data_IF_478938440568
#
_entry.id   IF_478938440568
#
_cell.length_a   1.000
_cell.length_b   1.000
_cell.length_c   1.000
_cell.angle_alpha   90.00
_cell.angle_beta   90.00
_cell.angle_gamma   90.00
#
_symmetry.space_group_name_H-M   'P 1'
#
loop_
_entity.id
_entity.type
_entity.pdbx_description
1 polymer ?
#
# COMPACT_ATOMS: atom_id res chain seq x y z
N UNK A 1 22.01 5.52 12.03
CA UNK A 1 20.39 5.72 12.35
C UNK A 1 19.83 7.12 12.01
N UNK A 2 20.13 7.78 10.84
CA UNK A 2 20.05 8.28 10.16
C UNK A 2 19.20 9.02 8.78
N UNK A 3 18.96 7.84 8.11
CA UNK A 3 18.46 7.78 6.52
C UNK A 3 17.48 7.06 6.35
N UNK A 4 16.24 6.94 7.64
CA UNK A 4 15.34 6.04 7.70
C UNK A 4 14.63 6.85 6.89
N UNK A 5 13.82 6.08 6.11
CA UNK A 5 12.64 6.09 4.88
C UNK A 5 12.31 7.55 4.57
N UNK A 6 13.71 8.02 4.26
CA UNK A 6 13.40 9.64 3.66
C UNK A 6 12.73 9.35 1.99
N UNK A 7 11.55 9.98 2.15
CA UNK A 7 11.21 10.57 0.59
C UNK A 7 12.24 11.12 -0.21
N UNK A 8 12.63 10.58 -1.77
CA UNK A 8 13.23 11.68 -2.77
C UNK A 8 12.73 12.99 -2.78
N UNK A 9 13.23 13.97 -2.78
CA UNK A 9 13.12 15.35 -2.54
C UNK A 9 13.73 16.10 -3.39
N UNK A 10 14.56 15.51 -4.65
CA UNK A 10 15.10 16.07 -5.51
C UNK A 10 14.39 16.75 -6.55
N UNK A 11 12.65 16.25 -7.17
CA UNK A 11 11.94 16.93 -7.31
C UNK A 11 11.13 18.15 -6.62
N UNK A 12 11.71 18.26 -5.40
CA UNK A 12 10.79 19.08 -4.36
C UNK A 12 10.95 20.86 -4.99
N UNK A 13 10.18 21.91 -4.88
CA UNK A 13 10.73 23.14 -5.18
C UNK A 13 10.79 24.32 -3.60
N UNK A 14 11.18 24.95 -3.84
CA UNK A 14 11.34 25.77 -2.42
C UNK A 14 10.15 26.76 -2.27
N UNK A 15 8.96 27.04 -1.42
CA UNK A 15 7.98 27.32 -0.60
C UNK A 15 8.13 28.55 -0.02
N UNK A 16 7.26 28.92 -0.07
CA UNK A 16 6.83 30.69 0.86
C UNK A 16 7.58 30.49 2.78
N UNK A 17 7.59 28.94 3.21
CA UNK A 17 7.81 28.50 4.46
C UNK A 17 9.40 27.96 4.40
N UNK A 18 9.72 27.68 3.31
CA UNK A 18 11.02 26.82 3.36
C UNK A 18 11.89 26.82 1.69
N UNK A 19 12.90 27.09 2.25
CA UNK A 19 13.76 26.87 0.50
C UNK A 19 14.53 25.59 0.32
N UNK A 20 14.85 24.95 1.32
CA UNK A 20 14.89 23.10 1.28
C UNK A 20 14.31 22.23 1.97
N UNK A 21 13.95 21.24 1.43
CA UNK A 21 13.46 20.10 2.58
C UNK A 21 14.58 19.62 3.11
N UNK A 22 14.44 19.08 4.54
CA UNK A 22 15.19 18.90 5.64
C UNK A 22 16.38 17.57 4.98
N UNK A 23 16.18 16.79 4.33
CA UNK A 23 16.41 15.31 3.50
C UNK A 23 17.04 16.41 2.26
N UNK A 24 17.09 17.25 1.41
CA UNK A 24 17.78 17.89 0.76
C UNK A 24 19.02 18.62 1.20
N UNK A 25 19.27 19.15 2.62
CA UNK A 25 19.82 19.73 3.35
C UNK A 25 20.76 18.69 3.72
N UNK A 26 20.73 17.42 4.14
CA UNK A 26 21.47 16.56 4.26
C UNK A 26 21.72 15.89 3.99
N UNK A 27 21.59 15.66 2.51
CA UNK A 27 22.15 15.06 1.43
C UNK A 27 23.05 15.70 0.48
N UNK A 28 23.05 16.60 0.62
CA UNK A 28 23.90 18.08 0.09
C UNK A 28 24.69 18.52 1.22
N UNK A 29 24.73 18.09 1.87
CA UNK A 29 25.85 19.36 3.49
C UNK A 29 27.13 19.27 2.95
N UNK A 30 27.64 18.50 2.33
CA UNK A 30 28.56 18.57 2.13
C UNK A 30 29.61 20.17 1.36
N UNK A 31 28.07 20.33 0.42
CA UNK A 31 28.32 21.16 -0.60
C UNK A 31 27.14 22.86 0.00
N UNK A 32 27.05 22.87 0.63
CA UNK A 32 25.80 23.52 1.75
C UNK A 32 26.36 24.21 2.89
N UNK A 33 27.58 23.64 3.31
CA UNK A 33 28.30 24.13 4.56
C UNK A 33 28.57 26.14 3.98
N UNK A 34 28.23 26.74 4.93
CA UNK A 34 28.27 27.99 4.87
C UNK A 34 27.32 28.72 4.27
N UNK A 35 26.38 28.01 3.10
CA UNK A 35 24.93 28.56 2.68
C UNK A 35 23.91 28.53 3.60
N UNK A 36 22.86 29.70 3.16
CA UNK A 36 21.87 30.08 4.24
C UNK A 36 20.32 29.53 3.89
N UNK A 37 20.01 28.48 4.33
CA UNK A 37 18.68 27.56 4.04
C UNK A 37 17.49 28.13 5.50
N UNK A 38 16.36 28.31 4.77
CA UNK A 38 14.94 27.95 5.71
C UNK A 38 14.84 26.99 5.59
N UNK A 39 14.25 26.02 6.23
CA UNK A 39 13.61 24.41 6.83
C UNK A 39 12.24 25.04 7.76
N UNK A 40 11.68 24.29 7.28
CA UNK A 40 10.37 23.38 8.54
C UNK A 40 10.21 22.07 8.78
N UNK A 41 9.55 22.45 10.00
CA UNK A 41 8.97 20.68 10.21
C UNK A 41 8.25 20.85 11.91
N UNK A 42 8.65 19.23 12.22
CA UNK A 42 7.97 19.20 13.49
C UNK A 42 8.78 19.25 14.48
N UNK A 43 8.93 19.86 15.94
CA UNK A 43 9.76 19.83 16.36
C UNK A 43 9.99 18.63 17.28
N UNK A 44 10.65 17.57 17.21
CA UNK A 44 10.83 15.99 17.84
C UNK A 44 11.35 16.24 18.98
N UNK A 45 12.51 16.75 19.22
CA UNK A 45 13.00 17.30 21.06
C UNK A 45 13.53 18.83 20.64
N UNK A 46 13.05 18.90 21.63
CA UNK A 46 13.90 20.22 22.40
C UNK A 46 14.74 20.09 23.47
N UNK A 47 16.05 20.68 23.33
CA UNK A 47 17.51 20.73 24.42
C UNK A 47 17.92 21.69 24.33
N UNK A 48 17.33 23.05 25.90
CA UNK A 48 18.41 23.85 25.82
C UNK A 48 18.85 23.98 27.67
N UNK A 49 19.78 24.20 27.59
CA UNK A 49 20.36 24.56 28.65
C UNK A 49 21.96 26.43 28.52
N UNK A 50 20.95 26.78 29.48
CA UNK A 50 21.42 28.42 30.01
C UNK A 50 20.86 29.02 28.03
N UNK A 51 22.56 29.78 27.55
CA UNK A 51 21.93 30.61 26.31
C UNK A 51 22.06 29.59 24.85
N UNK A 52 21.77 28.22 25.04
CA UNK A 52 21.71 27.10 24.00
C UNK A 52 20.87 26.37 23.74
N UNK A 53 20.45 26.17 22.73
CA UNK A 53 19.44 25.19 22.49
C UNK A 53 19.67 24.38 21.59
N UNK A 54 19.22 22.89 21.30
CA UNK A 54 19.58 21.83 20.58
C UNK A 54 17.94 21.76 20.19
N UNK A 55 17.16 22.06 19.04
CA UNK A 55 16.22 21.80 18.22
C UNK A 55 16.28 20.29 17.28
N UNK A 56 15.53 19.37 17.51
CA UNK A 56 16.01 18.38 16.43
C UNK A 56 14.17 18.65 15.58
N UNK A 57 14.80 19.28 14.45
CA UNK A 57 13.47 19.00 13.29
C UNK A 57 13.14 17.80 12.75
N UNK A 58 12.00 17.52 11.98
CA UNK A 58 11.73 16.42 11.47
C UNK A 58 10.94 17.10 10.06
N UNK A 59 10.84 16.84 9.12
CA UNK A 59 9.41 17.17 8.02
C UNK A 59 9.68 15.69 7.27
N UNK A 60 9.16 15.18 6.23
CA UNK A 60 8.77 14.23 5.41
C UNK A 60 9.55 13.40 4.87
N UNK A 61 11.06 14.36 4.56
CA UNK A 61 12.05 14.28 4.17
C UNK A 61 13.16 13.28 5.45
N UNK A 62 13.27 13.58 6.68
CA UNK A 62 14.51 13.52 6.87
C UNK A 62 14.26 14.26 8.76
N UNK A 63 15.28 14.79 9.23
CA UNK A 63 15.45 15.18 10.75
C UNK A 63 16.91 16.14 10.73
N UNK A 64 16.97 17.16 11.37
CA UNK A 64 18.14 17.84 11.29
C UNK A 64 18.38 18.55 12.15
N UNK A 65 19.70 19.00 12.48
CA UNK A 65 19.40 19.39 14.41
C UNK A 65 19.28 20.79 13.89
N UNK A 66 19.06 21.68 14.32
CA UNK A 66 18.96 22.90 14.40
C UNK A 66 19.63 23.60 15.88
N UNK A 67 21.04 24.37 15.47
CA UNK A 67 21.13 24.78 16.47
C UNK A 67 21.25 26.14 16.93
N UNK A 68 20.48 26.71 18.26
CA UNK A 68 20.31 28.17 18.23
C UNK A 68 20.95 28.55 19.79
N UNK A 69 21.74 29.76 19.76
CA UNK A 69 22.57 30.50 20.28
C UNK A 69 22.12 31.77 20.70
N UNK A 70 21.48 32.03 22.03
CA UNK A 70 20.74 33.20 22.19
C UNK A 70 21.56 34.10 22.07
N UNK A 71 23.09 34.98 21.79
CA UNK A 71 23.68 36.01 21.64
C UNK A 71 23.52 36.06 20.06
N UNK A 72 23.34 35.25 19.39
CA UNK A 72 23.07 35.00 17.23
C UNK A 72 21.73 34.98 16.85
N UNK A 73 20.90 35.53 18.15
CA UNK A 73 19.23 35.56 17.72
C UNK A 73 18.42 36.81 18.81
N UNK A 74 17.13 36.91 17.94
CA UNK A 74 15.88 37.69 18.96
C UNK A 74 15.99 36.68 20.66
N UNK A 75 16.19 37.87 21.48
CA UNK A 75 16.37 36.86 22.81
C UNK A 75 14.65 36.18 22.54
N UNK A 76 13.56 36.65 22.46
CA UNK A 76 12.09 36.45 22.80
C UNK A 76 12.20 35.33 21.53
N UNK A 77 12.34 35.99 20.47
CA UNK A 77 12.45 34.18 19.96
C UNK A 77 13.08 32.95 20.08
N UNK A 78 14.46 33.21 20.86
CA UNK A 78 14.68 31.92 21.73
C UNK A 78 14.32 31.32 22.98
N UNK A 79 13.81 32.21 23.38
CA UNK A 79 12.72 31.83 24.72
C UNK A 79 11.50 30.95 23.91
N UNK A 80 10.89 31.39 23.39
CA UNK A 80 9.90 31.10 22.60
C UNK A 80 10.16 29.62 21.90
N UNK A 81 11.19 29.54 20.86
CA UNK A 81 11.25 27.83 20.50
C UNK A 81 12.26 27.38 21.58
N UNK A 82 12.95 27.64 22.50
CA UNK A 82 13.56 26.66 23.83
C UNK A 82 12.23 26.29 24.52
N UNK A 83 11.00 26.86 24.25
CA UNK A 83 10.12 26.50 25.16
C UNK A 83 8.95 25.85 24.22
N UNK A 84 9.32 25.66 23.10
CA UNK A 84 8.02 25.11 22.59
C UNK A 84 7.53 23.40 22.78
N UNK A 85 6.80 23.19 22.55
CA UNK A 85 5.96 21.60 22.86
C UNK A 85 6.33 20.52 21.45
N UNK A 86 6.67 19.64 21.93
CA UNK A 86 6.94 18.21 20.96
C UNK A 86 5.92 18.39 19.84
N UNK A 87 6.32 18.34 18.42
CA UNK A 87 5.43 18.18 17.58
C UNK A 87 4.76 19.43 17.55
N UNK A 88 4.96 20.93 17.79
CA UNK A 88 5.14 22.29 17.47
C UNK A 88 5.65 22.63 16.06
N UNK A 89 4.93 22.67 14.84
CA UNK A 89 5.97 23.03 13.90
C UNK A 89 6.51 24.62 13.73
N UNK A 90 7.30 24.64 13.17
CA UNK A 90 8.42 25.45 13.58
C UNK A 90 9.60 25.94 12.21
N UNK A 91 9.19 26.95 11.43
CA UNK A 91 10.24 27.26 11.08
C UNK A 91 11.56 28.04 11.23
N UNK A 92 13.05 27.47 10.63
CA UNK A 92 14.18 28.27 10.76
C UNK A 92 14.91 28.47 9.57
N UNK A 93 15.69 29.86 9.94
CA UNK A 93 16.63 30.43 8.82
C UNK A 93 18.32 30.22 9.60
N UNK A 94 18.69 29.88 8.94
CA UNK A 94 20.25 29.66 9.17
C UNK A 94 21.33 28.72 8.40
N UNK A 95 22.46 29.04 8.41
CA UNK A 95 23.48 28.76 8.01
C UNK A 95 23.78 27.33 8.09
N UNK A 96 23.63 26.67 7.17
CA UNK A 96 24.72 24.85 7.21
C UNK A 96 25.82 25.14 7.67
N UNK A 97 26.15 23.99 8.48
CA UNK A 97 27.64 23.76 9.24
C UNK A 97 27.48 22.43 9.17
N UNK A 98 28.55 22.01 9.02
CA UNK A 98 28.99 20.35 9.62
C UNK A 98 29.49 20.57 11.21
N UNK A 99 28.46 19.67 11.91
CA UNK A 99 28.22 19.07 13.18
C UNK A 99 29.77 18.77 13.73
N UNK A 100 29.88 18.78 14.51
CA UNK A 100 31.44 18.58 15.76
C UNK A 100 31.01 16.61 15.76
N UNK A 101 32.07 16.12 15.33
CA UNK A 101 32.24 14.33 14.78
C UNK A 101 32.13 13.93 16.48
N UNK A 102 31.52 12.98 17.07
CA UNK A 102 31.09 12.27 17.99
C UNK A 102 33.18 11.83 18.97
N UNK A 103 33.57 11.95 19.50
CA UNK A 103 34.76 11.13 19.65
C UNK A 103 34.73 10.05 19.77
N UNK A 104 35.39 9.05 18.83
CA UNK A 104 35.46 7.94 18.62
C UNK A 104 36.57 7.12 18.90
N UNK A 105 36.78 5.71 19.74
CA UNK A 105 37.34 4.99 20.70
C UNK A 105 38.61 5.00 19.44
N UNK A 106 40.01 4.77 19.77
CA UNK A 106 40.98 4.26 19.12
C UNK A 106 40.91 2.85 18.14
N UNK A 107 40.88 3.06 16.62
CA UNK A 107 40.58 1.92 15.95
C UNK A 107 39.19 1.71 15.56
N UNK A 108 38.39 2.62 15.75
CA UNK A 108 37.24 3.07 15.28
C UNK A 108 37.19 3.56 13.97
N UNK A 109 35.99 3.24 12.86
CA UNK A 109 35.85 4.11 12.03
C UNK A 109 35.43 5.33 12.01
N UNK A 110 35.83 6.23 11.70
CA UNK A 110 35.56 7.71 11.65
C UNK A 110 33.86 8.10 11.22
N UNK A 111 33.14 8.57 11.92
CA UNK A 111 31.59 8.54 11.83
C UNK A 111 31.25 9.66 10.50
N UNK A 112 30.29 9.11 9.76
CA UNK A 112 30.17 10.16 8.65
C UNK A 112 29.91 11.28 9.23
N UNK A 113 29.91 12.82 8.14
CA UNK A 113 30.18 13.80 9.07
C UNK A 113 28.50 14.00 8.66
N UNK A 114 27.75 14.49 9.61
CA UNK A 114 26.36 15.16 9.94
C UNK A 114 26.27 16.55 10.01
N UNK A 115 25.32 17.25 9.43
CA UNK A 115 24.89 18.60 9.29
C UNK A 115 24.19 18.61 9.99
N UNK A 116 24.27 19.95 10.40
CA UNK A 116 23.13 21.29 11.17
C UNK A 116 22.94 22.20 10.90
N UNK A 117 21.77 23.30 11.08
CA UNK A 117 21.43 24.47 10.85
C UNK A 117 22.10 25.39 11.96
N UNK A 118 22.75 26.23 11.95
CA UNK A 118 23.06 27.46 12.93
C UNK A 118 22.17 28.50 12.75
N UNK A 119 21.17 28.66 13.77
CA UNK A 119 20.21 29.30 13.37
C UNK A 119 20.31 30.76 13.79
N UNK A 120 19.59 31.60 12.83
CA UNK A 120 19.84 33.41 13.03
C UNK A 120 18.68 33.77 13.67
N UNK A 121 17.56 32.93 12.88
CA UNK A 121 15.93 33.50 12.69
C UNK A 121 15.14 32.29 12.90
N UNK A 122 13.73 32.60 13.13
CA UNK A 122 12.75 31.62 13.37
C UNK A 122 11.19 32.04 13.35
N UNK A 123 10.07 30.99 13.53
CA UNK A 123 8.66 30.96 13.92
C UNK A 123 8.82 30.20 14.19
N UNK A 124 7.39 30.13 15.08
CA UNK A 124 6.67 29.01 15.81
C UNK A 124 5.56 29.35 14.63
N UNK A 125 5.30 28.11 13.66
CA UNK A 125 4.27 28.44 12.56
C UNK A 125 2.77 27.65 13.36
N UNK A 126 3.16 26.62 14.44
CA UNK A 126 2.00 26.12 15.19
C UNK A 126 2.19 25.63 16.66
N UNK A 127 1.71 25.63 17.46
CA UNK A 127 1.96 25.07 18.66
C UNK A 127 1.32 23.61 18.71
N UNK A 128 1.74 22.69 19.26
CA UNK A 128 1.53 21.28 19.63
C UNK A 128 0.80 21.45 21.48
N UNK A 129 -0.50 20.70 21.39
CA UNK A 129 -0.98 20.73 22.23
C UNK A 129 -0.27 19.56 23.17
N UNK A 130 0.07 19.93 24.31
CA UNK A 130 0.96 18.94 25.40
C UNK A 130 -0.32 18.29 26.31
N UNK A 131 -0.40 16.95 27.31
CA UNK A 131 0.10 15.60 26.20
C UNK A 131 -0.06 15.64 24.90
N UNK A 132 0.23 14.83 24.03
CA UNK A 132 -0.37 14.30 22.89
C UNK A 132 -0.67 13.35 23.08
N UNK A 133 -2.12 12.53 22.29
CA UNK A 133 -2.87 11.75 22.72
C UNK A 133 -2.31 10.19 21.69
N UNK A 134 -1.13 10.41 21.05
CA UNK A 134 -0.37 9.63 20.34
C UNK A 134 0.64 9.87 20.63
N UNK A 135 2.09 9.28 21.03
CA UNK A 135 3.40 9.63 20.95
C UNK A 135 3.66 9.32 19.41
N UNK A 136 4.47 10.23 18.80
CA UNK A 136 5.16 10.11 17.67
C UNK A 136 6.16 9.51 17.45
N UNK A 137 7.30 9.47 18.35
CA UNK A 137 8.56 9.09 18.48
C UNK A 137 8.60 7.93 19.59
N UNK A 138 7.65 7.86 20.91
CA UNK A 138 7.99 7.22 21.96
C UNK A 138 7.05 6.02 21.51
N UNK A 139 7.75 4.78 21.66
CA UNK A 139 7.51 3.41 21.22
C UNK A 139 6.07 2.66 22.45
N UNK A 140 5.51 3.66 23.05
CA UNK A 140 4.11 3.61 23.75
C UNK A 140 3.37 2.59 23.03
N UNK A 141 3.06 1.95 23.19
CA UNK A 141 1.20 0.96 22.57
C UNK A 141 0.43 1.64 22.80
N UNK A 142 0.09 1.97 21.11
CA UNK A 142 -1.69 3.07 21.59
C UNK A 142 -2.35 2.09 20.74
N UNK A 143 -3.59 1.63 21.52
CA UNK A 143 -4.73 0.87 20.73
C UNK A 143 -5.32 1.50 19.25
N UNK A 144 -5.42 0.53 18.27
CA UNK A 144 -5.81 0.79 16.87
C UNK A 144 -6.86 2.26 17.00
N UNK A 145 -8.08 2.05 18.12
CA UNK A 145 -8.76 2.92 18.05
C UNK A 145 -8.84 4.81 18.36
N UNK A 146 -7.50 4.41 19.16
CA UNK A 146 -6.97 5.77 19.25
C UNK A 146 -6.02 6.77 18.48
N UNK A 147 -5.38 5.10 17.53
CA UNK A 147 -4.55 5.96 16.65
C UNK A 147 -5.24 6.01 15.01
N UNK A 148 -6.98 5.71 15.18
CA UNK A 148 -7.40 6.22 14.04
C UNK A 148 -8.29 7.64 13.95
N UNK A 149 -8.54 7.84 15.38
CA UNK A 149 -8.69 9.06 16.11
C UNK A 149 -8.17 10.17 16.00
N UNK A 150 -6.83 9.84 15.90
CA UNK A 150 -5.84 10.52 15.46
C UNK A 150 -4.97 10.50 14.54
N UNK A 151 -5.31 10.26 13.71
CA UNK A 151 -4.54 9.73 12.38
C UNK A 151 -3.40 10.25 11.92
N UNK A 152 -3.49 11.75 11.85
CA UNK A 152 -2.46 12.45 11.54
C UNK A 152 -0.99 12.58 12.61
N UNK A 153 -1.39 12.26 13.96
CA UNK A 153 -0.14 12.08 14.77
C UNK A 153 0.31 10.11 14.30
N UNK A 154 -0.99 9.75 13.83
CA UNK A 154 -0.04 7.93 14.17
C UNK A 154 0.67 8.36 12.52
N UNK A 155 0.49 8.72 11.35
CA UNK A 155 1.09 8.79 10.00
C UNK A 155 2.46 9.54 10.30
N UNK A 156 2.64 10.25 10.88
CA UNK A 156 3.97 10.57 12.01
C UNK A 156 4.90 9.66 12.07
N UNK A 157 4.02 8.55 12.39
CA UNK A 157 5.15 7.32 13.21
C UNK A 157 5.98 7.17 11.87
N UNK A 158 7.48 6.44 12.43
CA UNK A 158 8.23 5.92 11.10
C UNK A 158 7.33 5.54 10.45
N UNK A 159 7.28 4.26 11.07
CA UNK A 159 7.11 3.05 10.26
C UNK A 159 5.45 3.26 9.94
N UNK A 160 4.70 3.61 10.48
CA UNK A 160 2.97 3.42 9.67
C UNK A 160 3.49 4.59 8.54
N UNK A 161 4.48 5.93 8.34
CA UNK A 161 4.75 6.98 7.44
C UNK A 161 5.35 5.87 6.12
N UNK A 162 6.61 5.13 6.65
CA UNK A 162 6.86 4.23 6.03
C UNK A 162 6.05 3.11 5.09
N UNK A 163 5.22 2.54 5.39
CA UNK A 163 3.80 1.71 5.29
C UNK A 163 2.99 2.16 4.28
N UNK A 164 2.65 3.59 4.48
CA UNK A 164 2.07 4.73 3.59
C UNK A 164 2.94 5.02 1.85
N UNK A 165 3.95 5.15 2.37
CA UNK A 165 4.77 5.28 0.76
C UNK A 165 5.08 4.38 0.23
N UNK A 166 5.39 3.27 1.27
CA UNK A 166 5.79 1.41 0.47
C UNK A 166 4.07 0.82 -0.20
N UNK A 167 3.33 1.71 -0.07
CA UNK A 167 2.12 1.43 -0.50
C UNK A 167 1.64 2.23 -1.99
N UNK A 168 1.98 3.52 -1.47
CA UNK A 168 2.01 4.86 -2.68
C UNK A 168 3.07 3.86 -4.01
N UNK A 169 4.19 3.68 -3.78
CA UNK A 169 5.24 2.97 -4.76
C UNK A 169 4.76 1.89 -5.43
N UNK A 170 4.18 0.98 -4.93
CA UNK A 170 3.10 -0.44 -5.19
C UNK A 170 2.33 -0.23 -6.47
N UNK A 171 1.63 0.53 -6.22
CA UNK A 171 0.59 1.44 -6.60
C UNK A 171 1.08 1.69 -8.42
N UNK A 172 2.32 2.35 -8.07
CA UNK A 172 2.94 2.94 -9.05
C UNK A 172 3.70 2.45 -9.91
N UNK A 173 4.18 1.28 -9.47
CA UNK A 173 5.04 0.07 -10.56
C UNK A 173 4.31 -0.87 -10.44
N UNK A 174 3.01 -1.06 -10.31
CA UNK A 174 2.11 -1.89 -10.82
C UNK A 174 0.99 -1.21 -12.46
N UNK A 175 0.89 0.22 -11.72
CA UNK A 175 0.54 1.43 -13.15
C UNK A 175 1.51 1.13 -14.12
N UNK A 176 2.64 1.67 -13.86
CA UNK A 176 3.71 1.67 -14.86
C UNK A 176 3.96 0.25 -15.57
N UNK A 177 4.10 -0.50 -15.35
CA UNK A 177 4.38 -2.33 -15.99
C UNK A 177 2.81 -2.22 -16.56
N UNK A 178 1.60 -2.26 -16.00
CA UNK A 178 0.54 -2.36 -16.96
C UNK A 178 -0.02 -1.45 -17.82
N UNK A 179 0.91 -0.13 -18.37
CA UNK A 179 0.95 1.03 -19.26
C UNK A 179 2.37 0.37 -20.46
N UNK A 180 3.29 -0.30 -19.83
CA UNK A 180 4.06 -0.89 -20.14
C UNK A 180 3.70 -1.73 -21.49
N UNK A 181 2.84 -2.86 -20.63
CA UNK A 181 2.21 -3.79 -21.52
C UNK A 181 1.04 -3.45 -22.15
N UNK A 182 0.57 -1.85 -22.41
CA UNK A 182 -0.21 -1.70 -23.49
C UNK A 182 -1.77 -1.29 -22.73
N UNK A 183 -1.84 -1.41 -21.71
CA UNK A 183 -3.15 -1.44 -20.96
C UNK A 183 -3.29 0.08 -20.67
N UNK A 184 -4.41 0.54 -20.77
CA UNK A 184 -4.86 1.85 -20.63
C UNK A 184 -5.88 2.05 -19.02
N UNK A 185 -5.19 2.95 -18.56
CA UNK A 185 -5.99 3.11 -17.26
C UNK A 185 -7.61 3.93 -17.86
N UNK A 186 -8.46 3.49 -16.67
CA UNK A 186 -9.94 4.31 -16.77
C UNK A 186 -10.07 3.95 -15.93
N UNK A 187 -11.67 5.20 -15.29
CA UNK A 187 -12.24 4.82 -14.04
C UNK A 187 -13.97 4.95 -14.71
N UNK A 188 -14.30 4.24 -13.72
CA UNK A 188 -15.87 3.48 -13.66
C UNK A 188 -16.86 4.12 -12.81
N UNK A 189 -17.69 4.25 -13.02
CA UNK A 189 -18.47 4.91 -12.37
C UNK A 189 -18.70 3.71 -10.84
N UNK A 190 -18.69 4.25 -9.70
CA UNK A 190 -19.13 3.81 -8.34
C UNK A 190 -20.55 4.13 -7.81
N UNK A 191 -21.08 5.04 -8.12
CA UNK A 191 -22.63 4.58 -8.23
C UNK A 191 -23.62 3.94 -9.22
N UNK A 192 -23.85 2.96 -8.86
CA UNK A 192 -24.56 2.01 -9.93
C UNK A 192 -25.73 1.67 -9.46
N UNK A 193 -26.94 1.39 -10.50
CA UNK A 193 -28.20 1.40 -10.79
C UNK A 193 -28.65 -0.19 -10.41
N UNK A 194 -27.63 -1.33 -10.63
CA UNK A 194 -27.69 -2.61 -10.58
C UNK A 194 -26.51 -3.37 -9.75
N UNK A 195 -26.35 -4.55 -9.20
CA UNK A 195 -25.22 -5.59 -9.09
C UNK A 195 -24.63 -5.86 -10.14
N UNK A 196 -23.22 -5.50 -10.25
CA UNK A 196 -22.42 -6.03 -11.11
C UNK A 196 -22.25 -7.52 -11.48
N UNK A 197 -22.53 -8.25 -10.40
CA UNK A 197 -22.12 -9.56 -10.18
C UNK A 197 -23.05 -10.55 -9.24
N UNK A 198 -24.07 -10.22 -9.39
CA UNK A 198 -25.30 -10.61 -9.18
C UNK A 198 -25.48 -11.22 -7.00
N UNK A 199 -24.71 -10.36 -6.46
CA UNK A 199 -24.22 -10.75 -5.45
C UNK A 199 -25.23 -9.42 -3.90
N UNK A 200 -25.95 -10.43 -2.80
CA UNK A 200 -26.39 -9.85 -1.99
C UNK A 200 -25.89 -8.46 -0.95
N UNK A 201 -24.42 -8.50 -1.54
CA UNK A 201 -23.46 -7.90 -0.45
C UNK A 201 -23.47 -5.94 -0.78
N UNK A 202 -24.31 -5.73 -1.44
CA UNK A 202 -24.28 -4.14 -1.85
C UNK A 202 -25.03 -3.46 -0.79
N UNK A 203 -24.21 -2.44 -0.37
CA UNK A 203 -24.42 -1.33 0.12
C UNK A 203 -25.36 -0.06 -0.69
N UNK A 204 -27.16 0.24 -0.42
CA UNK A 204 -28.12 0.72 -0.79
C UNK A 204 -27.34 1.98 -0.54
N UNK A 205 -27.86 2.74 -1.32
CA UNK A 205 -28.17 3.67 -1.07
C UNK A 205 -28.97 5.08 -2.36
N UNK A 206 -29.98 6.19 -1.18
CA UNK A 206 -30.84 6.97 -2.30
C UNK A 206 -29.92 8.24 -3.36
N UNK A 207 -30.39 8.28 -4.62
CA UNK A 207 -30.00 8.84 -5.75
C UNK A 207 -31.33 9.68 -5.86
N UNK A 208 -31.08 10.91 -5.07
CA UNK A 208 -32.62 11.78 -5.81
C UNK A 208 -33.89 10.58 -5.22
N UNK A 209 -34.78 10.83 -6.47
CA UNK A 209 -35.85 9.61 -5.74
C UNK A 209 -35.90 8.23 -6.58
N UNK A 210 -34.64 7.73 -6.75
CA UNK A 210 -34.33 6.31 -7.44
C UNK A 210 -33.23 6.14 -6.40
N UNK A 211 -33.22 4.58 -6.25
CA UNK A 211 -32.25 3.35 -5.51
C UNK A 211 -31.26 3.05 -6.14
N UNK A 212 -29.84 3.46 -5.59
CA UNK A 212 -28.68 3.07 -6.21
C UNK A 212 -27.68 2.09 -5.19
N UNK A 213 -26.36 2.24 -5.62
CA UNK A 213 -25.52 0.93 -4.76
C UNK A 213 -24.48 1.23 -5.53
N UNK A 214 -23.53 1.55 -3.93
CA UNK A 214 -21.64 1.67 -4.29
C UNK A 214 -21.36 0.21 -5.22
N UNK A 215 -20.51 0.30 -5.50
CA UNK A 215 -19.70 -0.35 -6.92
C UNK A 215 -19.09 -1.63 -5.88
N UNK A 216 -19.52 -2.86 -6.64
CA UNK A 216 -18.65 -3.77 -5.59
C UNK A 216 -17.77 -4.23 -5.92
N UNK A 217 -17.44 -3.56 -7.73
CA UNK A 217 -16.61 -4.01 -8.46
C UNK A 217 -16.25 -3.12 -9.79
N UNK A 218 -15.37 -2.83 -10.63
CA UNK A 218 -15.38 -2.32 -12.19
C UNK A 218 -15.77 -3.29 -13.14
N UNK A 219 -16.44 -4.52 -13.10
CA UNK A 219 -16.24 -5.74 -13.65
C UNK A 219 -17.25 -5.39 -15.15
N UNK A 220 -18.30 -5.08 -15.01
CA UNK A 220 -19.24 -4.29 -16.35
C UNK A 220 -18.66 -3.51 -17.00
N UNK A 221 -18.08 -2.53 -16.54
CA UNK A 221 -17.64 -1.26 -17.03
C UNK A 221 -16.91 -1.64 -17.58
N UNK A 222 -15.37 -2.39 -17.39
CA UNK A 222 -14.57 -2.80 -17.53
C UNK A 222 -14.41 -3.69 -19.10
N UNK A 223 -15.43 -4.80 -18.96
CA UNK A 223 -15.70 -5.44 -20.42
C UNK A 223 -16.44 -4.23 -21.35
N UNK A 224 -17.06 -3.56 -20.82
CA UNK A 224 -17.57 -2.20 -21.87
C UNK A 224 -16.58 -1.62 -22.60
N UNK A 225 -15.68 -1.25 -22.04
CA UNK A 225 -14.78 -0.47 -22.10
C UNK A 225 -13.85 -1.22 -23.45
N UNK A 226 -13.59 -2.71 -23.26
CA UNK A 226 -13.11 -3.81 -23.74
C UNK A 226 -13.84 -3.73 -25.16
N UNK A 227 -15.28 -4.08 -24.96
CA UNK A 227 -16.04 -4.60 -26.55
C UNK A 227 -16.31 -2.58 -26.94
N UNK A 228 -15.55 -1.36 -26.03
CA UNK A 228 -15.84 -0.34 -27.16
C UNK A 228 -14.72 -0.09 -28.15
N UNK A 229 -13.73 -1.09 -27.72
CA UNK A 229 -12.00 -1.07 -28.59
C UNK A 229 -10.76 -0.76 -27.82
N UNK A 230 -11.04 -0.40 -26.74
CA UNK A 230 -9.79 0.15 -25.94
C UNK A 230 -8.73 -1.20 -25.65
N UNK A 231 -9.71 -2.64 -25.96
CA UNK A 231 -8.65 -4.05 -26.09
C UNK A 231 -8.39 -3.92 -25.05
N UNK A 232 -7.53 -3.22 -24.06
CA UNK A 232 -6.40 -3.43 -22.52
C UNK A 232 -6.82 -2.57 -21.69
N UNK A 233 -7.66 -2.91 -20.43
CA UNK A 233 -8.33 -1.71 -19.64
C UNK A 233 -7.55 -2.01 -18.40
N UNK A 234 -7.02 -1.21 -17.21
CA UNK A 234 -7.20 -1.71 -15.86
C UNK A 234 -8.16 -0.27 -14.84
N UNK A 235 -8.17 0.01 -13.87
CA UNK A 235 -8.23 0.78 -13.27
C UNK A 235 -7.82 0.16 -11.58
N UNK A 236 -7.43 1.27 -10.73
CA UNK A 236 -6.87 1.17 -9.51
C UNK A 236 -8.08 2.04 -8.82
N UNK A 237 -8.87 1.67 -8.25
CA UNK A 237 -9.71 2.20 -7.57
C UNK A 237 -11.15 1.71 -6.40
N UNK A 238 -11.70 1.83 -5.60
CA UNK A 238 -12.63 1.98 -4.79
C UNK A 238 -13.35 0.89 -4.79
N UNK A 239 -13.99 -0.08 -3.90
CA UNK A 239 -14.95 -1.13 -4.01
C UNK A 239 -15.15 -1.36 -2.72
N UNK A 240 -16.54 -1.88 -3.11
CA UNK A 240 -17.23 -1.64 -1.71
C UNK A 240 -17.87 -2.75 -1.58
N UNK A 241 -18.25 -3.30 -0.70
CA UNK A 241 -18.96 -4.53 0.22
C UNK A 241 -19.33 -5.14 1.13
N UNK A 242 -20.65 -4.64 1.16
CA UNK A 242 -21.64 -4.88 2.31
C UNK A 242 -21.56 -6.26 3.42
N UNK A 243 -19.64 -6.82 3.33
CA UNK A 243 -19.74 -8.19 4.18
C UNK A 243 -19.85 -7.97 5.48
N UNK A 244 -20.88 -8.62 6.48
CA UNK A 244 -20.62 -8.81 7.76
C UNK A 244 -19.13 -9.14 8.46
N UNK A 245 -18.82 -9.63 8.09
CA UNK A 245 -17.30 -10.07 8.63
C UNK A 245 -16.64 -9.02 8.96
N UNK A 246 -15.80 -9.37 10.37
CA UNK A 246 -14.85 -8.51 11.35
C UNK A 246 -13.95 -8.96 11.45
N UNK A 247 -12.93 -8.97 10.02
CA UNK A 247 -11.67 -9.45 9.95
C UNK A 247 -10.60 -8.93 9.60
N UNK A 248 -9.32 -9.35 8.95
CA UNK A 248 -8.42 -8.37 8.55
C UNK A 248 -8.54 -8.95 7.49
N UNK A 249 -9.09 -9.28 7.04
CA UNK A 249 -8.93 -10.06 5.04
C UNK A 249 -10.09 -9.02 4.83
N UNK A 250 -11.30 -8.77 5.65
CA UNK A 250 -12.72 -8.17 5.14
C UNK A 250 -12.87 -6.75 5.48
N UNK A 251 -12.42 -5.70 4.43
CA UNK A 251 -13.07 -4.17 4.10
C UNK A 251 -14.12 -4.07 3.58
N UNK A 252 -14.98 -3.97 3.76
CA UNK A 252 -15.98 -2.93 3.39
C UNK A 252 -15.98 -1.56 2.31
N UNK A 253 -14.57 -1.31 2.31
CA UNK A 253 -14.19 -0.17 1.73
C UNK A 253 -12.50 -0.66 1.24
N UNK A 254 -12.14 -0.59 -0.09
CA UNK A 254 -10.82 -0.86 -0.60
C UNK A 254 -10.59 -0.34 -2.10
N UNK A 255 -8.84 -0.47 -2.38
CA UNK A 255 -8.67 -0.12 -3.46
C UNK A 255 -8.32 -1.42 -3.90
N UNK A 256 -9.02 -1.65 -5.10
CA UNK A 256 -8.96 -2.82 -6.04
C UNK A 256 -8.26 -2.29 -6.99
N UNK A 257 -7.13 -3.25 -7.95
CA UNK A 257 -6.63 -3.27 -8.83
C UNK A 257 -7.06 -4.11 -9.52
N UNK A 258 -7.74 -3.65 -10.88
CA UNK A 258 -8.66 -4.42 -12.02
C UNK A 258 -8.13 -4.23 -13.33
N UNK A 259 -8.14 -5.28 -14.02
CA UNK A 259 -7.42 -5.41 -15.45
C UNK A 259 -8.42 -6.34 -16.23
N UNK A 260 -8.96 -5.95 -17.58
CA UNK A 260 -9.58 -6.68 -18.84
C UNK A 260 -8.92 -6.26 -20.37
N UNK A 261 -9.02 -7.49 -20.62
CA UNK A 261 -7.96 -7.62 -22.01
C UNK A 261 -8.87 -8.55 -22.88
N UNK A 262 -8.86 -8.38 -23.82
CA UNK A 262 -9.68 -8.47 -25.22
C UNK A 262 -8.64 -9.44 -25.77
N UNK A 263 -9.05 -10.54 -26.50
CA UNK A 263 -8.08 -11.64 -27.11
C UNK A 263 -7.08 -11.87 -26.07
N UNK A 264 -7.53 -12.38 -25.27
CA UNK A 264 -6.74 -13.13 -23.81
C UNK A 264 -7.55 -14.52 -23.35
N UNK A 265 -6.72 -15.44 -23.18
CA UNK A 265 -7.43 -16.67 -22.17
C UNK A 265 -7.25 -16.71 -20.84
N UNK A 266 -7.37 -17.61 -20.02
CA UNK A 266 -7.08 -17.64 -18.42
C UNK A 266 -5.28 -17.97 -18.30
N UNK A 267 -5.11 -18.15 -19.07
CA UNK A 267 -3.50 -18.40 -18.89
C UNK A 267 -2.65 -16.62 -19.43
N UNK A 268 -3.40 -16.37 -20.11
CA UNK A 268 -2.74 -14.33 -20.95
C UNK A 268 -2.46 -13.95 -19.89
N UNK A 269 -3.84 -14.27 -18.88
CA UNK A 269 -4.53 -13.20 -17.80
C UNK A 269 -3.92 -13.47 -16.76
N UNK A 270 -3.13 -14.90 -16.57
CA UNK A 270 -2.34 -15.41 -15.18
C UNK A 270 -0.68 -15.27 -15.53
N UNK A 271 -0.70 -14.93 -16.98
CA UNK A 271 0.61 -14.43 -16.98
C UNK A 271 1.03 -12.72 -17.01
N UNK A 272 -0.23 -12.41 -17.46
CA UNK A 272 0.04 -10.69 -17.23
C UNK A 272 0.16 -10.28 -15.44
N UNK A 273 -0.39 -10.86 -15.12
CA UNK A 273 -0.45 -11.37 -13.50
C UNK A 273 1.18 -11.77 -12.64
N UNK A 274 1.17 -12.58 -13.04
CA UNK A 274 2.73 -12.69 -13.00
C UNK A 274 4.15 -11.97 -13.04
N UNK A 275 3.76 -11.56 -14.43
CA UNK A 275 4.70 -10.54 -14.84
C UNK A 275 4.60 -9.30 -13.52
N UNK A 276 3.28 -8.78 -13.49
CA UNK A 276 3.29 -7.38 -13.01
C UNK A 276 3.46 -7.65 -11.40
N UNK A 277 3.27 -8.79 -10.75
CA UNK A 277 3.79 -8.87 -9.78
C UNK A 277 5.24 -9.30 -9.70
N UNK A 278 5.63 -10.23 -10.10
CA UNK A 278 7.59 -9.93 -10.33
C UNK A 278 7.80 -8.24 -10.98
N UNK A 279 7.51 -7.74 -11.41
CA UNK A 279 7.72 -6.17 -11.26
C UNK A 279 7.65 -5.65 -10.09
N UNK A 280 6.88 -5.90 -9.54
CA UNK A 280 6.58 -4.90 -8.63
C UNK A 280 7.35 -5.33 -7.34
N UNK A 281 8.00 -6.74 -7.17
CA UNK A 281 8.76 -7.14 -5.96
C UNK A 281 10.24 -6.64 -6.68
N UNK A 282 10.56 -6.84 -7.46
CA UNK A 282 11.72 -6.61 -8.34
C UNK A 282 12.07 -4.61 -8.21
N UNK A 283 11.13 -4.22 -8.07
CA UNK A 283 10.96 -2.65 -8.04
C UNK A 283 11.31 -1.98 -6.54
N UNK A 284 10.53 -2.47 -5.64
CA UNK A 284 10.64 -2.47 -4.05
C UNK A 284 11.65 -3.05 -3.75
N UNK A 285 12.26 -3.84 -4.08
CA UNK A 285 13.60 -5.11 -3.66
C UNK A 285 14.75 -3.93 -4.06
N UNK A 286 14.53 -3.13 -5.28
CA UNK A 286 15.77 -2.16 -5.47
C UNK A 286 15.78 -0.80 -5.35
N UNK A 287 14.32 -0.07 -5.12
CA UNK A 287 14.29 1.35 -4.43
C UNK A 287 13.63 1.23 -2.85
N UNK A 288 13.15 0.51 -2.47
CA UNK A 288 12.17 0.73 -1.33
C UNK A 288 12.80 0.09 -0.30
N UNK A 289 14.25 -0.58 -0.22
CA UNK A 289 14.53 -1.39 0.99
C UNK A 289 14.93 -0.39 2.14
N UNK A 290 14.98 0.86 1.86
CA UNK A 290 15.03 1.61 3.30
C UNK A 290 13.79 1.94 3.79
N UNK A 291 12.48 2.11 3.37
CA UNK A 291 11.74 1.57 3.71
C UNK A 291 11.19 0.39 4.80
N UNK A 292 11.66 -0.92 3.95
CA UNK A 292 11.63 -1.69 4.81
C UNK A 292 12.15 -2.07 5.82
N UNK A 293 13.48 -1.34 5.77
CA UNK A 293 14.40 -1.38 6.94
C UNK A 293 13.72 -0.41 8.01
N UNK A 294 13.02 0.59 7.67
CA UNK A 294 12.04 1.22 9.27
C UNK A 294 11.04 0.56 9.56
N UNK A 295 10.52 -0.06 8.64
CA UNK A 295 9.57 -1.06 8.91
C UNK A 295 10.02 -2.38 9.89
N UNK A 296 10.67 -2.88 9.51
CA UNK A 296 11.56 -4.07 10.25
C UNK A 296 12.07 -3.26 11.73
N UNK A 297 12.87 -2.20 11.65
CA UNK A 297 12.98 -1.63 13.10
C UNK A 297 12.02 -1.66 13.68
N UNK A 298 10.95 -1.26 13.45
CA UNK A 298 9.69 -1.43 14.37
C UNK A 298 9.25 -3.02 14.75
N UNK A 299 9.17 -3.80 13.70
CA UNK A 299 9.22 -4.89 13.84
C UNK A 299 10.06 -5.51 15.16
N UNK A 300 10.95 -5.48 14.64
CA UNK A 300 12.44 -6.15 15.88
C UNK A 300 11.67 -5.32 17.18
N UNK A 301 11.34 -4.01 17.62
CA UNK A 301 11.44 -3.40 18.77
C UNK A 301 10.42 -4.12 19.65
N UNK A 302 9.07 -5.04 18.83
CA UNK A 302 8.27 -5.30 19.08
C UNK A 302 8.43 -6.73 19.19
N UNK A 303 9.67 -7.11 19.08
CA UNK A 303 10.21 -8.80 19.04
C UNK A 303 9.39 -9.52 17.94
N UNK A 304 9.11 -8.78 16.88
CA UNK A 304 8.36 -9.83 15.79
C UNK A 304 9.77 -9.77 14.32
N UNK A 305 9.92 -10.87 14.00
CA UNK A 305 10.78 -11.51 12.88
C UNK A 305 10.52 -9.89 11.79
N UNK A 306 12.11 -10.05 11.61
CA UNK A 306 11.83 -9.03 10.28
C UNK A 306 11.52 -9.13 8.66
N UNK A 307 10.89 -8.76 7.76
CA UNK A 307 10.65 -9.74 6.69
C UNK A 307 11.40 -9.39 5.77
N UNK A 308 11.31 -9.92 4.67
CA UNK A 308 12.57 -9.93 3.51
C UNK A 308 11.97 -9.49 2.56
N UNK A 309 12.43 -8.90 1.20
CA UNK A 309 11.55 -8.85 0.01
C UNK A 309 12.26 -10.12 -0.83
N UNK A 310 11.66 -11.00 -1.01
CA UNK A 310 11.95 -12.08 -1.74
C UNK A 310 11.58 -12.02 -3.42
N UNK A 311 12.19 -11.90 -4.30
CA UNK A 311 11.60 -11.54 -6.04
C UNK A 311 10.84 -12.73 -6.31
N UNK A 312 9.65 -13.06 -6.28
CA UNK A 312 9.13 -14.49 -6.90
C UNK A 312 9.53 -14.65 -8.36
N UNK A 313 9.71 -16.15 -8.48
CA UNK A 313 9.83 -16.34 -9.71
C UNK A 313 8.77 -17.04 -10.79
N UNK A 314 9.20 -16.57 -11.53
CA UNK A 314 7.93 -16.99 -12.87
C UNK A 314 8.38 -18.62 -13.47
N UNK A 315 7.00 -18.92 -14.01
CA UNK A 315 5.68 -18.83 -13.66
C UNK A 315 5.62 -19.46 -12.70
N UNK A 316 4.57 -18.84 -11.67
CA UNK A 316 3.94 -19.27 -10.46
C UNK A 316 3.32 -20.53 -10.59
N UNK A 317 3.33 -21.74 -9.80
CA UNK A 317 2.77 -23.09 -9.92
C UNK A 317 0.97 -22.86 -10.15
N UNK A 318 0.71 -23.49 -10.92
CA UNK A 318 -0.67 -23.87 -10.97
C UNK A 318 -1.18 -25.25 -10.90
N UNK A 319 -2.18 -25.48 -9.38
CA UNK A 319 -2.59 -26.23 -8.75
C UNK A 319 -4.17 -26.18 -9.40
N UNK A 320 -4.78 -27.02 -10.34
CA UNK A 320 -5.89 -27.19 -10.66
C UNK A 320 -6.87 -27.41 -9.34
N UNK A 321 -7.88 -27.22 -9.42
CA UNK A 321 -8.89 -27.30 -7.84
C UNK A 321 -9.02 -28.71 -7.50
N UNK A 322 -8.76 -29.70 -9.03
CA UNK A 322 -8.82 -30.91 -8.46
C UNK A 322 -8.07 -31.69 -7.62
N UNK A 323 -6.87 -30.95 -7.94
CA UNK A 323 -5.63 -31.11 -7.13
C UNK A 323 -5.60 -30.83 -6.14
N UNK A 324 -6.01 -29.04 -6.03
CA UNK A 324 -6.44 -28.60 -4.70
C UNK A 324 -6.69 -29.46 -3.50
N UNK A 325 -7.91 -30.06 -4.18
CA UNK A 325 -8.72 -30.76 -3.25
C UNK A 325 -8.33 -32.20 -2.46
N UNK A 326 -7.40 -32.69 -3.38
CA UNK A 326 -6.67 -34.16 -3.20
C UNK A 326 -5.41 -33.89 -2.05
N UNK A 327 -4.59 -32.84 -2.22
CA UNK A 327 -3.98 -32.08 -1.52
C UNK A 327 -4.43 -31.92 -0.01
N UNK A 328 -5.68 -31.24 -0.07
CA UNK A 328 -6.39 -30.82 1.69
C UNK A 328 -6.70 -32.14 1.95
N UNK A 329 -7.19 -33.29 0.96
CA UNK A 329 -7.40 -34.17 1.80
C UNK A 329 -6.62 -35.21 2.39
N UNK A 330 -5.28 -35.62 1.67
CA UNK A 330 -3.76 -35.87 2.12
C UNK A 330 -3.45 -35.36 3.13
N UNK A 331 -3.44 -33.78 3.63
CA UNK A 331 -2.98 -33.11 4.34
C UNK A 331 -4.37 -33.48 5.68
N UNK A 332 -5.26 -33.90 6.06
CA UNK A 332 -6.08 -34.36 6.73
C UNK A 332 -7.49 -33.25 6.28
N UNK A 333 -7.51 -32.47 5.70
CA UNK A 333 -8.96 -32.15 5.69
C UNK A 333 -10.05 -32.24 5.21
N UNK A 334 -11.07 -32.14 4.95
CA UNK A 334 -12.23 -32.82 5.04
C UNK A 334 -13.03 -31.73 3.89
N UNK A 335 -13.16 -31.94 2.59
CA UNK A 335 -13.53 -31.49 1.71
C UNK A 335 -14.09 -32.32 0.39
N UNK A 336 -15.63 -32.02 -0.62
CA UNK A 336 -15.59 -32.64 -1.56
C UNK A 336 -15.51 -31.90 -2.77
N UNK A 337 -15.65 -32.30 -3.05
CA UNK A 337 -15.71 -31.28 -5.15
C UNK A 337 -17.06 -30.94 -5.12
N UNK A 338 -16.63 -29.32 -5.56
CA UNK A 338 -17.95 -28.72 -5.37
C UNK A 338 -17.80 -28.01 -4.13
N UNK A 339 -17.25 -27.74 -3.43
CA UNK A 339 -16.79 -27.28 -2.36
C UNK A 339 -15.74 -26.21 -2.37
N UNK A 340 -16.19 -24.74 -1.51
CA UNK A 340 -15.42 -24.00 -1.70
C UNK A 340 -13.79 -24.69 -0.65
N UNK A 341 -12.80 -23.43 -0.78
CA UNK A 341 -11.90 -24.13 -0.36
C UNK A 341 -11.22 -22.61 1.03
N UNK A 342 -11.83 -23.40 1.79
CA UNK A 342 -12.20 -21.97 3.06
C UNK A 342 -10.49 -22.29 3.57
N UNK A 343 -10.25 -21.17 4.52
CA UNK A 343 -8.91 -20.23 5.23
C UNK A 343 -8.44 -21.31 5.35
N UNK A 344 -9.24 -22.44 6.34
CA UNK A 344 -8.18 -24.39 6.97
C UNK A 344 -7.75 -24.70 5.83
N UNK A 345 -8.44 -24.86 4.59
CA UNK A 345 -7.83 -25.45 3.58
C UNK A 345 -6.86 -24.86 2.86
N UNK A 346 -6.59 -23.72 2.74
CA UNK A 346 -5.83 -22.76 2.49
C UNK A 346 -4.11 -22.96 3.15
N UNK A 347 -4.09 -23.27 5.00
CA UNK A 347 -3.34 -23.65 5.65
C UNK A 347 -2.91 -24.86 4.67
N UNK A 348 -3.03 -26.25 4.80
CA UNK A 348 -3.03 -26.94 3.80
C UNK A 348 -2.30 -26.81 2.86
N UNK A 349 -2.74 -26.37 2.17
CA UNK A 349 -2.40 -25.85 0.51
C UNK A 349 -0.48 -25.42 0.37
N UNK A 350 -0.87 -24.07 1.53
CA UNK A 350 0.00 -23.32 1.81
C UNK A 350 1.45 -23.95 2.45
N UNK A 351 0.86 -25.07 3.48
CA UNK A 351 2.37 -25.76 3.60
C UNK A 351 3.20 -26.13 2.73
N UNK A 352 2.69 -26.48 1.28
CA UNK A 352 3.22 -27.17 -0.08
C UNK A 352 3.63 -25.51 -0.70
N UNK A 353 3.04 -25.02 -0.59
CA UNK A 353 3.09 -24.01 -1.59
C UNK A 353 3.02 -22.64 -0.56
N UNK A 354 4.22 -22.25 -0.04
CA UNK A 354 3.97 -21.16 0.72
C UNK A 354 3.45 -19.50 0.07
N UNK A 355 4.41 -19.56 -1.22
CA UNK A 355 4.62 -18.19 -2.29
C UNK A 355 3.40 -18.49 -3.16
N UNK A 356 3.61 -17.25 -4.07
CA UNK A 356 2.39 -17.26 -5.34
C UNK A 356 2.29 -18.69 -5.76
N UNK A 357 0.93 -18.97 -6.10
CA UNK A 357 0.32 -19.76 -7.01
C UNK A 357 -0.77 -19.43 -7.10
N UNK A 358 -1.42 -20.37 -8.49
CA UNK A 358 -2.89 -20.36 -8.78
C UNK A 358 -3.60 -21.45 -8.71
N UNK A 359 -4.81 -21.02 -8.18
CA UNK A 359 -5.84 -22.60 -8.34
C UNK A 359 -6.59 -22.25 -9.37
N UNK A 360 -6.48 -23.03 -10.89
CA UNK A 360 -7.38 -22.50 -11.81
C UNK A 360 -8.17 -23.87 -12.10
N UNK A 361 -9.45 -23.54 -12.96
CA UNK A 361 -10.44 -24.69 -12.96
C UNK A 361 -11.51 -25.35 -11.89
N UNK A 362 -11.93 -24.23 -11.44
CA UNK A 362 -12.79 -24.10 -10.23
C UNK A 362 -14.28 -24.63 -11.04
N UNK A 363 -15.13 -25.67 -10.08
CA UNK A 363 -16.15 -25.61 -10.75
C UNK A 363 -17.18 -24.28 -11.33
N UNK A 364 -17.55 -24.51 -12.25
CA UNK A 364 -18.59 -23.68 -12.95
C UNK A 364 -19.55 -23.03 -12.34
N UNK A 365 -20.25 -24.05 -11.33
CA UNK A 365 -21.20 -23.75 -10.22
C UNK A 365 -20.74 -22.87 -9.14
N UNK A 366 -19.50 -22.61 -9.07
CA UNK A 366 -18.76 -21.66 -8.17
C UNK A 366 -18.28 -20.28 -8.65
N UNK A 367 -18.78 -19.83 -10.12
CA UNK A 367 -17.90 -18.72 -10.45
C UNK A 367 -19.34 -18.15 -11.30
N UNK A 368 -18.76 -16.87 -10.90
CA UNK A 368 -20.10 -15.99 -11.63
C UNK A 368 -20.25 -15.86 -13.31
N UNK A 369 -21.66 -15.92 -13.65
CA UNK A 369 -22.20 -16.24 -14.53
C UNK A 369 -21.64 -15.61 -16.65
N UNK A 370 -20.28 -14.60 -16.00
CA UNK A 370 -19.45 -14.03 -16.76
C UNK A 370 -18.52 -14.64 -17.04
N UNK A 371 -17.67 -15.88 -16.18
CA UNK A 371 -16.58 -16.76 -16.57
C UNK A 371 -17.11 -17.71 -17.73
N UNK A 372 -15.80 -18.10 -18.72
CA UNK A 372 -16.37 -18.84 -19.85
C UNK A 372 -15.93 -20.58 -19.08
N UNK A 373 -16.86 -21.30 -20.35
CA UNK A 373 -16.59 -22.63 -19.33
C UNK A 373 -15.51 -23.37 -20.31
N UNK A 374 -15.04 -24.28 -19.49
CA UNK A 374 -14.02 -25.51 -20.71
C UNK A 374 -14.87 -26.67 -21.11
N UNK A 375 -15.43 -26.56 -22.21
CA UNK A 375 -16.35 -27.07 -22.20
C UNK A 375 -15.74 -29.11 -22.49
N UNK A 376 -14.20 -28.78 -23.16
CA UNK A 376 -13.45 -30.19 -23.16
C UNK A 376 -13.67 -30.78 -21.85
N UNK A 377 -13.15 -30.20 -20.64
CA UNK A 377 -12.68 -30.40 -19.48
C UNK A 377 -14.06 -31.06 -18.56
N UNK A 378 -14.21 -31.93 -17.23
CA UNK A 378 -14.97 -32.22 -16.71
C UNK A 378 -14.03 -32.69 -15.67
N UNK A 379 -14.76 -32.12 -14.04
CA UNK A 379 -14.04 -32.45 -12.81
C UNK A 379 -14.31 -34.05 -12.78
N UNK A 380 -13.89 -34.28 -11.75
CA UNK A 380 -13.27 -35.49 -11.13
C UNK A 380 -14.90 -36.22 -11.16
N UNK A 381 -15.76 -35.74 -10.66
CA UNK A 381 -17.49 -35.93 -10.57
C UNK A 381 -18.16 -35.80 -11.49
N UNK A 382 -17.71 -35.35 -12.50
CA UNK A 382 -18.43 -35.12 -14.03
C UNK A 382 -18.87 -33.71 -13.94
N UNK A 383 -18.89 -32.93 -12.87
CA UNK A 383 -19.20 -31.47 -13.51
C UNK A 383 -18.23 -30.33 -14.25
N UNK A 384 -18.92 -29.85 -14.81
CA UNK A 384 -17.97 -28.60 -16.11
C UNK A 384 -17.48 -27.76 -14.84
N UNK A 385 -16.08 -27.57 -15.51
CA UNK A 385 -15.10 -26.79 -15.16
C UNK A 385 -15.26 -25.46 -15.82
N UNK A 386 -14.69 -24.47 -15.01
CA UNK A 386 -14.36 -23.31 -15.90
C UNK A 386 -13.37 -23.01 -15.94
N UNK A 387 -12.75 -21.27 -16.67
CA UNK A 387 -11.89 -20.99 -17.14
C UNK A 387 -11.42 -20.11 -16.01
N UNK A 388 -11.56 -20.12 -14.67
CA UNK A 388 -11.52 -19.34 -13.59
C UNK A 388 -10.50 -20.04 -12.67
N UNK A 389 -9.82 -18.67 -12.23
CA UNK A 389 -8.88 -18.78 -11.07
C UNK A 389 -8.95 -17.86 -10.37
N UNK A 390 -7.95 -18.00 -9.14
CA UNK A 390 -7.67 -17.72 -7.86
C UNK A 390 -6.28 -17.53 -7.74
N UNK A 391 -5.48 -16.68 -7.39
CA UNK A 391 -4.33 -16.11 -7.28
C UNK A 391 -4.04 -15.99 -5.63
N UNK A 392 -3.28 -17.36 -5.03
CA UNK A 392 -2.92 -16.87 -3.23
C UNK A 392 -1.40 -16.99 -3.19
N UNK A 393 -0.98 -16.50 -1.91
CA UNK A 393 0.27 -15.70 -1.56
C UNK A 393 -0.01 -16.54 -0.27
N UNK A 394 0.54 -17.55 -0.22
CA UNK A 394 0.89 -18.96 0.81
C UNK A 394 -1.01 -19.44 1.01
N UNK A 395 -1.59 -18.33 2.49
CA UNK A 395 -3.10 -18.99 2.56
C UNK A 395 -3.82 -18.13 2.21
N UNK A 396 -2.92 -16.48 1.57
CA UNK A 396 -4.33 -15.39 1.85
C UNK A 396 -4.58 -15.72 0.01
N UNK A 397 -6.50 -15.57 -0.34
CA UNK A 397 -6.72 -15.17 -1.55
C UNK A 397 -6.11 -13.44 -2.24
N UNK A 398 -5.23 -13.25 -2.86
CA UNK A 398 -4.52 -12.51 -3.49
C UNK A 398 -5.68 -11.60 -4.77
N UNK A 399 -6.11 -12.09 -5.52
CA UNK A 399 -6.92 -12.03 -6.46
C UNK A 399 -7.59 -12.90 -7.12
N UNK A 400 -8.62 -12.73 -7.73
CA UNK A 400 -9.82 -13.73 -8.89
C UNK A 400 -9.84 -13.43 -9.98
N UNK A 401 -9.84 -13.90 -11.33
CA UNK A 401 -10.10 -13.80 -12.48
C UNK A 401 -9.98 -14.79 -13.63
N UNK A 402 -9.97 -14.57 -14.61
CA UNK A 402 -11.15 -15.71 -15.52
C UNK A 402 -11.06 -15.38 -16.96
N UNK A 403 -10.80 -16.16 -17.93
CA UNK A 403 -11.73 -16.00 -19.30
C UNK A 403 -12.91 -15.69 -19.37
N UNK A 404 -13.76 -14.71 -19.86
CA UNK A 404 -14.86 -13.91 -19.85
C UNK A 404 -15.71 -14.94 -21.09
N UNK A 405 -17.21 -15.49 -20.71
CA UNK A 405 -17.87 -15.95 -21.57
C UNK A 405 -18.49 -14.63 -22.70
N UNK A 406 -17.81 -14.97 -23.94
CA UNK A 406 -18.08 -14.48 -25.11
C UNK A 406 -19.61 -14.44 -26.02
N UNK A 407 -19.86 -15.84 -25.71
CA UNK A 407 -21.36 -16.01 -26.46
C UNK A 407 -22.64 -15.89 -25.99
N UNK A 408 -23.19 -15.00 -26.15
CA UNK A 408 -24.82 -14.29 -25.61
C UNK A 408 -25.75 -15.40 -25.56
N UNK A 409 -25.56 -16.53 -26.50
CA UNK A 409 -26.68 -17.38 -26.05
C UNK A 409 -26.17 -18.51 -24.63
N UNK A 410 -25.01 -18.69 -24.11
CA UNK A 410 -24.39 -19.32 -22.92
C UNK A 410 -24.45 -18.55 -22.14
N UNK A 411 -24.13 -17.25 -22.29
CA UNK A 411 -24.02 -15.83 -21.21
C UNK A 411 -25.42 -15.69 -20.70
N UNK A 412 -27.07 -16.11 -21.35
CA UNK A 412 -27.72 -16.09 -21.43
C UNK A 412 -28.35 -17.15 -19.93
N UNK A 413 -27.54 -18.00 -20.81
CA UNK A 413 -28.30 -19.40 -20.28
C UNK A 413 -27.86 -19.61 -18.69
N UNK A 414 -26.33 -18.78 -18.17
CA UNK A 414 -26.02 -18.81 -16.99
C UNK A 414 -26.54 -17.75 -16.24
N UNK A 415 -27.39 -16.47 -17.06
CA UNK A 415 -27.75 -15.53 -15.99
C UNK A 415 -29.14 -16.18 -15.62
N UNK A 416 -30.18 -16.65 -16.40
CA UNK A 416 -31.31 -17.56 -16.28
C UNK A 416 -30.81 -18.63 -14.61
N UNK A 417 -29.57 -19.12 -15.20
CA UNK A 417 -29.09 -20.85 -14.18
C UNK A 417 -29.05 -20.02 -12.61
N UNK A 418 -28.64 -18.86 -12.80
CA UNK A 418 -28.36 -18.18 -11.18
C UNK A 418 -29.75 -17.13 -10.83
N UNK A 419 -30.90 -17.37 -11.85
CA UNK A 419 -32.00 -16.55 -11.43
C UNK A 419 -32.47 -15.08 -11.58
N UNK A 420 -31.40 -14.87 -12.65
CA UNK A 420 -30.93 -13.55 -12.96
C UNK A 420 -31.80 -13.33 -14.37
N UNK A 421 -32.42 -12.33 -14.43
CA UNK A 421 -32.96 -11.62 -15.61
C UNK A 421 -31.86 -11.04 -16.95
N UNK A 422 -32.08 -12.02 -18.17
CA UNK A 422 -30.86 -11.58 -18.75
C UNK A 422 -31.14 -9.55 -19.48
N UNK A 423 -32.43 -9.63 -19.13
CA UNK A 423 -32.65 -7.83 -19.62
C UNK A 423 -32.44 -7.05 -18.51
N UNK A 424 -32.02 -7.16 -17.76
CA UNK A 424 -31.41 -6.61 -16.86
C UNK A 424 -30.25 -6.03 -16.61
N UNK A 425 -29.25 -6.47 -17.83
CA UNK A 425 -27.62 -6.69 -17.96
C UNK A 425 -27.46 -6.40 -19.00
#
# INVERSE_FOLDING_TARGET
>A
RHERGMRDSSGWRPTAYRSHTIGQVVANGADMVGSEVTVAGYAETVRGRGGICFLMLRDGTGHIQAFLKRDNMDETLFDTIQSATRESTIQVTGTVAQKRAPKVAEGDPAPSPEYEVNVSTGAILADAAAPLPVGVIDDVHVGLDVRLDNRHLDLRRAHVNAMFQLRGNVLQYGRDHLISEGFQEINTPKIIAAAAEGGTNLFPMKYFETDAYLSQSPQLYKQLAVLGGLERVFEIGPAFRAEKHDTYRHLNEFISFDIEGAWMDDEDVMGVQERMLHHIWSEVAANDQNLIDVVNEYRVSQGQDPVTVEIPNVPFPRIPYCDAIEIVKAGGGEIEWGNDIESHHCDIIAAQYPGFHFIPRWPMSMKPFYIHHKEEEKGTSGGQLSRGFDLNYGRDEMTSGGQREHRVDVLEENLRNMGLEPADF
#
